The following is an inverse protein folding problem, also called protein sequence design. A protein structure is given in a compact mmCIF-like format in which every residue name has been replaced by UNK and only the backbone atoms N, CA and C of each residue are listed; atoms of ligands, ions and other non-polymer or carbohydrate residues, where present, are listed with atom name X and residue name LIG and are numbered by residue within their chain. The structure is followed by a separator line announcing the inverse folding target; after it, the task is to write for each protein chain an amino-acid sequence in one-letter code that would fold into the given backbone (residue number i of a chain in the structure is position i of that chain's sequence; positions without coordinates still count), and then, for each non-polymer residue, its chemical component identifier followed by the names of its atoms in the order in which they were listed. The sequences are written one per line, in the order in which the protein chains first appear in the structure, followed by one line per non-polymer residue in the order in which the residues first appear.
data_IF_904789178650
#
_entry.id   IF_904789178650
#
_cell.length_a   1.000
_cell.length_b   1.000
_cell.length_c   1.000
_cell.angle_alpha   90.00
_cell.angle_beta   90.00
_cell.angle_gamma   90.00
#
_symmetry.space_group_name_H-M   'P 1'
#
loop_
_entity.id
_entity.type
_entity.pdbx_description
1 polymer ?
#
# COMPACT_ATOMS: atom_id res chain seq x y z
N UNK A 1 0.87 -2.04 -6.86
CA UNK A 1 1.65 -2.23 -7.66
C UNK A 1 3.01 -3.43 -6.85
N UNK A 2 3.48 -4.03 -7.73
CA UNK A 2 4.49 -5.19 -7.10
C UNK A 2 5.78 -4.12 -5.92
N UNK A 3 6.01 -3.39 -6.26
CA UNK A 3 6.85 -2.34 -5.84
C UNK A 3 6.88 -1.03 -4.72
N UNK A 4 5.57 -0.49 -5.02
CA UNK A 4 4.87 0.00 -4.25
C UNK A 4 3.04 0.21 -4.07
N UNK A 5 2.39 0.89 -3.17
CA UNK A 5 1.08 0.52 -3.01
C UNK A 5 0.69 2.00 -2.81
N UNK A 6 -0.50 2.16 -3.61
CA UNK A 6 -1.42 3.51 -3.19
C UNK A 6 -2.99 2.79 -2.61
N UNK A 7 -3.01 3.74 -1.30
CA UNK A 7 -4.06 3.91 -0.77
C UNK A 7 -5.32 4.78 -0.71
N UNK A 8 -6.59 4.83 -0.77
CA UNK A 8 -7.26 5.53 0.11
C UNK A 8 -7.77 5.50 1.66
N UNK A 9 -7.19 5.80 2.45
CA UNK A 9 -8.01 5.87 3.40
C UNK A 9 -8.49 6.97 4.13
N UNK A 10 -9.41 6.43 4.67
CA UNK A 10 -10.46 7.34 5.84
C UNK A 10 -10.38 7.34 7.31
N UNK A 11 -9.98 8.44 8.05
CA UNK A 11 -10.32 8.36 9.80
C UNK A 11 -11.33 9.09 9.69
N UNK A 12 -11.96 8.31 11.00
CA UNK A 12 -12.82 8.42 11.79
C UNK A 12 -12.30 9.66 12.84
N UNK A 13 -11.44 8.96 13.37
CA UNK A 13 -11.18 10.54 14.14
C UNK A 13 -9.23 11.44 13.67
N UNK A 14 -9.93 12.85 13.65
CA UNK A 14 -9.24 13.92 12.99
C UNK A 14 -8.00 14.13 14.01
N UNK A 15 -7.98 13.81 14.70
CA UNK A 15 -7.21 13.70 15.82
C UNK A 15 -5.82 12.89 16.08
N UNK A 16 -5.75 11.95 14.69
CA UNK A 16 -4.65 11.15 14.71
C UNK A 16 -3.58 11.47 13.94
N UNK A 17 -2.16 11.33 14.57
CA UNK A 17 -1.04 11.59 13.64
C UNK A 17 -0.60 10.93 12.76
N UNK A 18 -0.84 11.65 11.33
CA UNK A 18 -0.81 10.04 10.18
C UNK A 18 0.62 9.99 9.89
N UNK A 19 1.73 10.61 10.35
CA UNK A 19 3.29 9.86 10.32
C UNK A 19 3.07 9.17 11.01
N UNK A 20 2.73 8.87 12.20
CA UNK A 20 2.69 7.93 13.32
C UNK A 20 2.25 6.76 12.60
N UNK A 21 0.60 6.62 11.90
CA UNK A 21 0.12 6.20 11.61
C UNK A 21 0.69 5.09 10.37
N UNK A 22 1.41 5.82 9.56
CA UNK A 22 1.64 5.11 8.32
C UNK A 22 3.16 4.73 8.76
N UNK A 23 3.93 5.37 9.84
CA UNK A 23 5.32 4.43 10.64
C UNK A 23 5.06 3.56 10.56
N UNK A 24 3.86 3.62 11.86
CA UNK A 24 3.21 1.79 12.64
C UNK A 24 3.41 0.72 11.20
N UNK A 25 2.18 1.17 10.52
CA UNK A 25 1.45 0.64 9.38
C UNK A 25 3.06 -0.08 8.53
N UNK A 26 4.21 0.68 8.04
CA UNK A 26 5.25 0.29 7.86
C UNK A 26 6.26 -0.38 8.36
N UNK A 27 6.39 -0.49 9.88
CA UNK A 27 7.19 -1.17 10.70
C UNK A 27 6.45 -2.79 10.59
N UNK A 28 5.43 -2.50 10.95
CA UNK A 28 4.45 -4.19 11.21
C UNK A 28 4.19 -4.75 9.72
N UNK A 29 3.86 -4.03 8.77
CA UNK A 29 4.38 -4.84 7.36
C UNK A 29 5.69 -5.30 6.99
N UNK A 30 6.99 -4.18 7.36
CA UNK A 30 8.22 -4.84 6.93
C UNK A 30 8.30 -6.27 7.98
N UNK A 31 7.96 -6.03 9.10
CA UNK A 31 8.25 -7.28 10.13
C UNK A 31 7.73 -8.80 9.08
N UNK A 32 6.09 -8.75 9.32
CA UNK A 32 5.65 -9.64 8.40
C UNK A 32 6.48 -10.00 7.07
N UNK A 33 7.12 -8.98 5.88
CA UNK A 33 7.73 -9.09 4.72
C UNK A 33 8.87 -9.84 5.19
N UNK A 34 10.01 -9.34 6.22
CA UNK A 34 10.78 -9.97 6.52
C UNK A 34 10.91 -11.36 6.90
N UNK A 35 10.05 -11.71 7.81
CA UNK A 35 9.62 -13.00 8.39
C UNK A 35 9.31 -14.02 7.28
N UNK A 36 8.14 -13.66 6.09
CA UNK A 36 7.85 -14.24 4.99
C UNK A 36 9.33 -14.86 3.59
N UNK A 37 9.98 -13.43 3.91
CA UNK A 37 11.51 -13.94 2.83
C UNK A 37 12.09 -14.69 3.60
N UNK A 38 11.99 -14.91 5.19
CA UNK A 38 13.29 -15.95 5.53
C UNK A 38 12.52 -17.31 5.50
N UNK A 39 11.47 -17.03 5.81
CA UNK A 39 10.76 -18.75 5.47
C UNK A 39 10.48 -19.10 3.95
N UNK A 40 10.57 -18.63 3.09
CA UNK A 40 10.97 -18.73 1.84
C UNK A 40 12.89 -18.62 1.11
N UNK A 41 13.45 -18.53 2.11
CA UNK A 41 14.77 -18.89 2.27
C UNK A 41 15.18 -17.66 1.14
N UNK A 42 14.82 -16.14 0.80
CA UNK A 42 14.94 -15.60 -0.28
C UNK A 42 15.93 -14.63 0.23
N UNK A 43 17.06 -15.74 0.75
CA UNK A 43 18.67 -14.55 1.03
C UNK A 43 18.64 -13.55 -0.07
N UNK A 44 18.62 -13.65 -1.18
CA UNK A 44 19.07 -12.73 -2.26
C UNK A 44 18.52 -11.50 -1.84
N UNK A 45 17.08 -11.36 -1.42
CA UNK A 45 16.09 -10.09 -1.46
C UNK A 45 16.62 -9.84 0.38
N UNK A 46 17.17 -10.77 1.22
CA UNK A 46 17.04 -10.49 2.31
C UNK A 46 18.68 -9.34 2.92
N UNK A 47 19.63 -9.66 1.80
CA UNK A 47 20.77 -9.50 1.59
C UNK A 47 20.17 -7.57 0.70
N UNK A 48 19.97 -7.80 -0.10
CA UNK A 48 19.70 -6.34 -0.84
C UNK A 48 18.67 -5.21 0.45
N UNK A 49 17.54 -5.87 0.93
CA UNK A 49 17.08 -4.87 2.39
C UNK A 49 18.36 -4.74 3.13
N UNK A 50 19.31 -5.76 3.49
CA UNK A 50 20.04 -5.20 4.72
C UNK A 50 21.28 -4.46 4.25
N UNK A 51 21.27 -4.40 2.96
CA UNK A 51 22.53 -3.52 2.18
C UNK A 51 22.14 -2.16 2.17
N UNK A 52 20.63 -1.80 2.40
CA UNK A 52 20.30 -0.58 2.02
C UNK A 52 19.76 -0.08 3.52
N UNK A 53 20.20 -0.75 4.34
CA UNK A 53 20.29 -0.27 5.98
C UNK A 53 21.55 0.91 5.96
N UNK A 54 21.32 2.53 6.53
CA UNK A 54 22.28 3.57 6.77
C UNK A 54 23.36 2.68 8.00
N UNK A 55 24.52 2.82 8.27
CA UNK A 55 24.94 2.84 8.93
C UNK A 55 24.09 3.35 10.86
N UNK A 56 23.88 4.63 10.68
CA UNK A 56 22.63 5.32 11.42
C UNK A 56 21.59 4.23 11.88
N UNK A 57 21.03 3.71 10.73
CA UNK A 57 20.17 2.59 10.95
C UNK A 57 20.63 1.42 11.47
N UNK A 58 21.72 1.07 11.24
CA UNK A 58 21.94 -0.12 12.02
C UNK A 58 22.54 0.29 13.52
N UNK A 59 22.99 1.30 13.71
CA UNK A 59 23.24 1.78 15.07
C UNK A 59 22.31 1.16 15.86
N UNK A 60 21.15 1.79 15.72
CA UNK A 60 19.83 1.80 16.30
C UNK A 60 19.10 0.27 16.24
N UNK A 61 19.69 -0.54 15.70
CA UNK A 61 19.15 -1.82 15.57
C UNK A 61 18.26 -2.67 14.38
N UNK A 62 18.36 -1.56 13.35
CA UNK A 62 17.48 -1.90 11.89
C UNK A 62 17.98 -3.00 11.10
N UNK A 63 18.08 -4.11 10.53
CA UNK A 63 18.41 -5.18 10.21
C UNK A 63 18.08 -4.84 8.47
N UNK A 64 17.11 -4.71 8.05
CA UNK A 64 16.28 -4.50 6.95
C UNK A 64 15.48 -3.79 6.66
N UNK A 65 15.91 -2.83 5.23
CA UNK A 65 15.00 -1.37 4.87
C UNK A 65 14.29 -2.03 4.02
N UNK A 66 12.88 -2.42 4.14
CA UNK A 66 11.75 -2.42 3.45
C UNK A 66 11.12 -1.52 2.76
N UNK A 67 10.88 -0.24 3.31
CA UNK A 67 10.18 0.63 2.93
C UNK A 67 11.10 1.84 2.95
N UNK A 68 11.05 2.75 1.39
CA UNK A 68 11.72 3.51 1.36
C UNK A 68 11.16 4.89 2.39
N UNK A 69 12.13 5.88 2.68
CA UNK A 69 11.53 6.35 4.16
C UNK A 69 10.77 8.05 3.76
N UNK A 70 9.98 8.50 3.87
CA UNK A 70 8.67 8.97 4.03
C UNK A 70 7.60 8.39 3.34
N UNK A 71 6.61 9.10 3.19
CA UNK A 71 5.29 8.58 2.14
C UNK A 71 4.72 10.18 1.97
N UNK A 72 3.84 9.94 0.57
CA UNK A 72 3.17 10.88 0.00
C UNK A 72 1.82 10.54 0.15
N UNK A 73 1.40 11.71 1.03
CA UNK A 73 -0.15 12.04 1.05
C UNK A 73 -0.65 13.07 0.86
N UNK A 74 -1.76 13.01 0.37
CA UNK A 74 -3.06 14.80 -0.89
C UNK A 74 -4.31 14.20 0.36
N UNK A 75 -4.51 15.35 0.87
CA UNK A 75 -6.19 15.35 1.61
C UNK A 75 -7.08 14.98 0.00
N UNK A 76 -7.77 14.34 0.60
CA UNK A 76 -8.87 14.23 -0.65
C UNK A 76 -10.28 14.80 -0.02
N UNK A 77 -10.44 16.29 -0.88
CA UNK A 77 -11.93 16.82 -0.32
C UNK A 77 -13.03 17.29 -0.63
N UNK A 78 -12.91 16.66 -2.32
CA UNK A 78 -13.67 16.76 -3.45
C UNK A 78 -14.21 15.39 -3.77
N UNK A 79 -15.14 15.23 -4.22
CA UNK A 79 -15.20 14.17 -5.15
C UNK A 79 -14.81 13.65 -6.11
N UNK A 80 -14.70 14.77 -7.16
CA UNK A 80 -13.91 15.00 -8.17
C UNK A 80 -12.46 14.06 -7.99
N UNK A 81 -11.82 15.09 -7.28
CA UNK A 81 -10.12 14.32 -6.30
C UNK A 81 -10.54 12.95 -6.10
N UNK A 82 -11.16 12.78 -5.41
CA UNK A 82 -11.38 11.07 -4.97
C UNK A 82 -11.60 10.28 -6.06
N UNK A 83 -12.46 10.48 -7.45
CA UNK A 83 -13.11 10.02 -8.22
C UNK A 83 -11.20 9.94 -9.24
N UNK A 84 -10.94 11.21 -9.49
CA UNK A 84 -9.30 10.90 -9.87
C UNK A 84 -8.55 10.19 -9.73
N UNK A 85 -8.97 10.14 -8.38
CA UNK A 85 -7.50 9.08 -7.27
C UNK A 85 -7.80 7.54 -7.32
N UNK A 86 -8.78 7.28 -7.49
CA UNK A 86 -9.79 5.94 -7.32
C UNK A 86 -9.68 5.33 -8.88
N UNK A 87 -9.87 6.08 -9.77
CA UNK A 87 -9.45 5.56 -11.15
C UNK A 87 -8.42 5.44 -11.82
N UNK A 88 -7.13 6.24 -11.09
CA UNK A 88 -5.48 6.31 -11.18
C UNK A 88 -5.34 5.09 -10.75
N UNK A 89 -5.87 4.84 -9.25
CA UNK A 89 -5.34 3.63 -8.67
C UNK A 89 -5.98 2.07 -9.03
N UNK A 90 -6.82 2.27 -9.72
CA UNK A 90 -7.55 0.96 -9.85
C UNK A 90 -6.90 0.75 -11.64
N UNK A 91 -6.51 1.55 -12.73
CA UNK A 91 -5.83 1.49 -13.73
C UNK A 91 -4.35 1.22 -13.71
N UNK A 92 -3.85 1.49 -12.18
CA UNK A 92 -2.67 1.66 -12.63
C UNK A 92 -1.79 -0.13 -13.10
N UNK A 93 -2.75 -0.96 -12.64
CA UNK A 93 -2.02 -2.38 -13.06
C UNK A 93 -1.87 -2.92 -14.84
N UNK A 94 -2.50 -2.01 -15.71
CA UNK A 94 -2.56 -2.00 -16.79
C UNK A 94 -2.38 -0.97 -17.35
N UNK A 95 -1.74 0.43 -16.80
CA UNK A 95 -1.18 1.16 -17.47
C UNK A 95 0.18 2.26 -17.41
N UNK A 96 0.71 2.66 -17.95
CA UNK A 96 1.87 3.06 -18.46
C UNK A 96 2.97 2.00 -18.32
N UNK A 97 4.12 1.87 -17.69
CA UNK A 97 5.11 0.14 -17.75
C UNK A 97 4.11 -1.14 -17.21
N UNK A 98 3.36 -0.74 -16.31
CA UNK A 98 2.77 -1.85 -15.80
C UNK A 98 1.55 -2.50 -16.89
N UNK A 99 2.10 -3.87 -17.03
CA UNK A 99 0.93 -4.73 -17.73
C UNK A 99 0.91 -6.12 -16.95
N UNK A 100 0.18 -5.73 -15.84
CA UNK A 100 0.19 -6.66 -15.01
C UNK A 100 -1.39 -8.07 -14.93
N UNK A 101 -2.25 -7.28 -15.63
CA UNK A 101 -3.36 -8.73 -16.29
C UNK A 101 -3.60 -7.67 -17.45
N UNK A 102 -4.99 -8.07 -18.18
CA UNK A 102 -5.49 -7.29 -19.09
C UNK A 102 -6.64 -6.64 -18.71
N UNK A 103 -7.51 -6.96 -17.85
CA UNK A 103 -8.68 -5.71 -17.30
C UNK A 103 -8.10 -5.48 -16.15
N UNK A 104 -8.47 -4.31 -15.41
CA UNK A 104 -7.99 -3.94 -14.44
C UNK A 104 -8.55 -4.42 -12.75
N UNK A 105 -9.96 -4.75 -13.46
CA UNK A 105 -10.79 -5.89 -12.35
C UNK A 105 -10.28 -7.00 -11.63
N UNK A 106 -8.95 -7.61 -12.52
CA UNK A 106 -8.45 -8.72 -12.77
C UNK A 106 -7.19 -8.96 -11.78
N UNK A 107 -6.68 -7.51 -11.49
CA UNK A 107 -5.44 -7.55 -10.91
C UNK A 107 -5.93 -7.89 -8.99
N UNK A 108 -5.46 -9.17 -8.57
CA UNK A 108 -6.18 -9.78 -7.56
C UNK A 108 -5.38 -8.42 -6.24
N UNK A 109 -4.51 -7.48 -6.42
CA UNK A 109 -4.15 -6.92 -5.13
C UNK A 109 -4.76 -5.57 -5.40
N UNK A 110 -5.74 -5.55 -5.83
CA UNK A 110 -6.44 -4.30 -6.14
C UNK A 110 -8.07 -3.99 -5.24
N UNK A 111 -8.68 -3.24 -5.28
CA UNK A 111 -9.89 -3.42 -5.10
C UNK A 111 -10.97 -2.91 -5.70
N UNK A 112 -10.35 -3.17 -7.59
CA UNK A 112 -10.85 -2.53 -8.46
C UNK A 112 -12.20 -3.46 -9.10
N UNK A 113 -12.30 -4.59 -8.83
CA UNK A 113 -13.51 -5.61 -8.94
C UNK A 113 -14.19 -5.24 -7.89
N UNK A 114 -13.89 -5.00 -6.48
CA UNK A 114 -15.16 -4.76 -5.59
C UNK A 114 -15.88 -3.27 -6.25
N UNK A 115 -15.08 -2.17 -6.64
CA UNK A 115 -16.31 -1.17 -6.82
C UNK A 115 -16.64 -1.24 -8.70
N UNK A 116 -16.10 -2.04 -9.50
CA UNK A 116 -16.49 -1.91 -10.60
C UNK A 116 -17.69 -3.08 -11.01
N UNK A 117 -17.62 -4.51 -10.47
CA UNK A 117 -18.06 -5.76 -10.28
C UNK A 117 -18.67 -6.03 -9.16
N UNK A 118 -18.40 -5.46 -7.86
CA UNK A 118 -19.20 -6.12 -6.77
C UNK A 118 -19.19 -6.85 -5.87
N UNK A 119 -17.80 -7.58 -6.53
CA UNK A 119 -17.25 -8.77 -6.17
C UNK A 119 -16.13 -8.53 -4.86
N UNK A 120 -16.45 -8.81 -4.06
CA UNK A 120 -15.71 -8.70 -2.51
C UNK A 120 -14.06 -9.39 -2.86
N UNK A 121 -12.98 -9.08 -2.44
CA UNK A 121 -11.71 -8.96 -2.04
C UNK A 121 -11.97 -9.95 -0.94
N UNK A 122 -10.82 -11.46 -1.33
CA UNK A 122 -11.02 -12.72 -0.79
C UNK A 122 -10.01 -12.97 0.74
N UNK A 123 -8.63 -11.80 0.56
CA UNK A 123 -7.82 -11.53 2.23
C UNK A 123 -8.33 -9.84 3.01
N UNK A 124 -9.12 -9.27 2.05
CA UNK A 124 -9.29 -7.97 2.12
C UNK A 124 -10.77 -7.42 2.69
N UNK A 125 -11.10 -6.89 3.73
CA UNK A 125 -12.56 -6.17 3.69
C UNK A 125 -12.08 -4.76 3.15
N UNK A 126 -12.99 -4.60 1.54
CA UNK A 126 -12.86 -3.23 1.50
C UNK A 126 -13.92 -2.45 2.03
N UNK A 127 -13.74 -1.25 2.59
CA UNK A 127 -14.99 -0.27 2.99
C UNK A 127 -15.12 0.49 1.70
N UNK A 128 -16.50 0.40 1.72
CA UNK A 128 -17.04 1.54 0.07
C UNK A 128 -17.05 2.91 0.94
N UNK A 129 -15.95 3.80 -0.32
CA UNK A 129 -15.89 5.10 0.01
C UNK A 129 -17.31 5.67 0.17
N UNK A 130 -18.47 5.12 -1.25
CA UNK A 130 -19.97 6.06 -1.16
C UNK A 130 -20.73 6.08 0.70
N UNK A 131 -20.12 5.10 1.39
CA UNK A 131 -20.66 5.10 2.82
C UNK A 131 -20.54 5.79 3.59
N UNK A 132 -18.96 6.65 3.48
CA UNK A 132 -18.34 8.12 4.40
C UNK A 132 -18.18 8.93 3.30
N UNK A 133 -18.74 9.57 2.59
CA UNK A 133 -18.76 10.93 1.45
C UNK A 133 -20.23 11.33 1.45
N UNK A 134 -21.13 10.59 0.98
CA UNK A 134 -22.33 11.16 1.01
C UNK A 134 -23.71 10.59 2.17
N UNK A 135 -22.45 10.31 3.51
CA UNK A 135 -23.32 10.42 4.55
C UNK A 135 -23.19 11.82 5.62
#
# INVERSE_FOLDING_TARGET
MPNHVHALLYFSNLNVNLNIIIANAKRFMAHDLVKRLNDQQRTDVLNLLAAACTEKERIKGQLHKVFEPSFDAKPAFTIDFLYQKLDYICHNPVTGKWRLCQEFTDYPHSSAAFYETGISHPFVNIYDYRKYWFD
#
